data_IF_709151642247
#
_entry.id   IF_709151642247
#
_cell.length_a   1.000
_cell.length_b   1.000
_cell.length_c   1.000
_cell.angle_alpha   90.00
_cell.angle_beta   90.00
_cell.angle_gamma   90.00
#
_symmetry.space_group_name_H-M   'P 1'
#
loop_
_entity.id
_entity.type
_entity.pdbx_description
1 polymer ?
#
# COMPACT_ATOMS: atom_id res chain seq x y z
N UNK A 1 8.76 6.92 0.65
CA UNK A 1 8.05 7.86 -0.42
C UNK A 1 7.25 9.09 -0.17
N UNK A 2 5.81 8.65 0.49
CA UNK A 2 5.12 9.56 0.91
C UNK A 2 5.66 11.00 2.33
N UNK A 3 6.29 10.33 2.84
CA UNK A 3 7.06 11.55 3.99
C UNK A 3 7.90 12.32 3.39
N UNK A 4 8.19 11.48 2.45
CA UNK A 4 9.55 12.34 1.82
C UNK A 4 8.93 13.74 0.96
N UNK A 5 7.45 13.43 0.59
CA UNK A 5 7.04 14.19 -0.30
C UNK A 5 5.98 15.11 0.86
N UNK A 6 6.00 15.18 2.07
CA UNK A 6 5.59 15.47 3.45
C UNK A 6 6.94 16.63 4.32
N UNK A 7 7.74 16.77 3.43
CA UNK A 7 8.74 17.44 4.29
C UNK A 7 9.91 16.54 4.99
N UNK A 8 9.36 15.00 5.46
CA UNK A 8 9.88 14.34 6.57
C UNK A 8 11.46 13.90 5.97
N UNK A 9 12.55 14.05 7.15
CA UNK A 9 13.60 13.14 6.35
C UNK A 9 13.25 11.69 7.49
N UNK A 10 13.70 10.56 6.06
CA UNK A 10 13.39 9.11 6.39
C UNK A 10 14.70 8.87 6.78
N UNK A 11 14.86 8.61 8.16
CA UNK A 11 16.12 8.20 8.81
C UNK A 11 16.75 6.84 8.49
N UNK A 12 15.41 5.50 8.82
CA UNK A 12 15.84 4.44 8.92
C UNK A 12 14.40 3.88 7.99
N UNK A 13 14.89 2.31 7.59
CA UNK A 13 13.66 1.62 6.82
C UNK A 13 14.01 0.09 7.42
N UNK A 14 13.30 -0.91 7.69
CA UNK A 14 12.99 -2.14 7.65
C UNK A 14 12.29 -3.03 6.90
N UNK A 15 12.55 -4.02 6.12
CA UNK A 15 11.85 -4.94 6.03
C UNK A 15 13.23 -6.76 5.80
N UNK A 16 12.08 -7.64 5.78
CA UNK A 16 12.47 -8.98 5.65
C UNK A 16 13.13 -9.50 3.88
N UNK A 17 12.65 -8.62 3.06
CA UNK A 17 12.76 -9.21 1.92
C UNK A 17 13.91 -8.60 0.93
N UNK A 18 14.75 -9.31 0.50
CA UNK A 18 16.44 -8.95 0.21
C UNK A 18 16.06 -7.65 -1.15
N UNK A 19 14.80 -8.50 -2.26
CA UNK A 19 14.51 -7.46 -3.33
C UNK A 19 13.97 -6.23 -3.37
N UNK A 20 13.01 -6.26 -1.99
CA UNK A 20 11.99 -4.80 -1.44
C UNK A 20 13.46 -4.02 -0.88
N UNK A 21 14.43 -4.39 -0.53
CA UNK A 21 15.38 -3.55 0.42
C UNK A 21 16.27 -3.13 -1.00
N UNK A 22 16.38 -4.24 -2.17
CA UNK A 22 17.41 -3.27 -2.79
C UNK A 22 16.29 -2.58 -3.70
N UNK A 23 15.35 -2.73 -3.91
CA UNK A 23 14.54 -1.27 -4.79
C UNK A 23 14.52 -0.48 -3.60
N UNK A 24 13.84 -0.49 -2.25
CA UNK A 24 13.93 0.60 -1.61
C UNK A 24 15.80 1.28 -1.32
N UNK A 25 16.21 1.06 -1.65
CA UNK A 25 17.64 1.58 -1.42
C UNK A 25 17.75 1.76 -2.75
N UNK A 26 17.46 1.70 -4.04
CA UNK A 26 17.86 2.15 -5.35
C UNK A 26 17.10 3.77 -5.47
N UNK A 27 15.65 3.76 -4.69
CA UNK A 27 14.97 4.78 -4.91
C UNK A 27 14.92 5.49 -3.73
N UNK A 28 15.17 5.09 -2.75
CA UNK A 28 15.07 6.14 -1.25
C UNK A 28 16.20 6.71 -0.67
N UNK A 29 17.15 5.87 -0.56
CA UNK A 29 18.17 6.45 -0.16
C UNK A 29 18.50 6.32 1.61
N UNK A 30 17.69 5.91 2.66
CA UNK A 30 17.60 6.00 3.50
C UNK A 30 19.12 5.39 4.51
N UNK A 31 19.69 6.57 5.87
CA UNK A 31 20.95 5.72 6.09
C UNK A 31 20.79 4.86 6.95
N UNK A 32 20.06 4.37 7.48
CA UNK A 32 19.91 3.24 8.11
C UNK A 32 18.92 2.01 7.18
N UNK A 33 19.59 1.18 6.89
CA UNK A 33 18.21 -0.31 6.86
C UNK A 33 18.79 -1.35 7.90
N UNK A 34 17.24 -2.29 8.02
CA UNK A 34 17.42 -3.60 8.54
C UNK A 34 17.09 -4.55 7.97
N UNK A 35 17.45 -5.29 7.10
CA UNK A 35 16.80 -6.41 6.40
C UNK A 35 16.92 -7.50 7.26
N UNK A 36 16.11 -7.52 8.21
CA UNK A 36 15.88 -8.55 9.67
C UNK A 36 14.47 -8.92 9.59
N UNK A 37 13.91 -9.25 10.11
CA UNK A 37 12.23 -9.68 10.83
C UNK A 37 12.26 -8.30 11.84
N UNK A 38 11.05 -7.56 12.06
CA UNK A 38 10.72 -6.93 12.88
C UNK A 38 10.79 -7.39 14.14
N UNK A 39 10.95 -8.93 14.68
CA UNK A 39 11.04 -9.04 16.47
C UNK A 39 12.68 -8.67 16.58
N UNK A 40 13.52 -9.29 15.63
CA UNK A 40 15.07 -8.87 15.65
C UNK A 40 15.27 -7.61 15.96
N UNK A 41 14.85 -6.32 15.83
CA UNK A 41 14.75 -5.75 16.28
C UNK A 41 14.60 -4.72 18.13
N UNK A 42 13.42 -5.99 18.46
CA UNK A 42 13.11 -5.48 19.93
C UNK A 42 14.01 -5.74 20.76
N UNK A 43 15.39 -6.58 20.48
CA UNK A 43 16.23 -6.61 21.76
C UNK A 43 17.51 -6.69 20.54
N UNK A 44 18.05 -6.38 19.38
CA UNK A 44 18.82 -5.64 18.86
C UNK A 44 19.52 -4.56 19.27
N UNK A 45 20.81 -3.92 19.73
CA UNK A 45 21.38 -3.10 19.85
C UNK A 45 21.05 -1.93 18.93
N UNK A 46 20.53 -0.40 18.94
CA UNK A 46 19.86 0.38 18.36
C UNK A 46 20.68 1.60 17.92
N UNK A 47 20.97 2.30 17.00
CA UNK A 47 21.53 3.37 16.90
C UNK A 47 20.39 4.28 17.78
N UNK A 48 21.33 5.42 18.37
CA UNK A 48 20.45 6.04 19.43
C UNK A 48 19.27 6.90 18.97
N UNK A 49 19.97 7.32 17.86
CA UNK A 49 18.66 8.39 16.72
C UNK A 49 17.60 7.66 16.59
N UNK A 50 17.35 6.61 16.84
CA UNK A 50 16.28 6.03 16.36
C UNK A 50 15.26 6.07 17.86
N UNK A 51 15.73 6.40 19.24
CA UNK A 51 14.92 6.99 19.99
C UNK A 51 14.81 8.27 20.39
N UNK A 52 14.75 8.92 19.29
CA UNK A 52 14.41 10.41 18.83
C UNK A 52 13.14 10.36 18.48
N UNK A 53 12.34 9.68 17.48
CA UNK A 53 11.76 9.82 16.64
C UNK A 53 10.67 10.59 16.54
N UNK A 54 10.58 11.71 15.38
CA UNK A 54 8.70 12.31 15.69
C UNK A 54 7.76 11.10 14.80
N UNK A 55 8.24 9.97 14.04
CA UNK A 55 7.66 9.57 13.59
C UNK A 55 7.94 8.13 13.28
N UNK A 56 6.97 7.16 14.18
CA UNK A 56 7.89 5.40 13.68
C UNK A 56 6.54 4.87 12.70
N UNK A 57 6.51 4.47 11.35
CA UNK A 57 5.80 4.09 10.43
C UNK A 57 5.90 2.64 10.40
N UNK A 58 4.67 1.78 9.94
CA UNK A 58 4.71 0.68 9.94
C UNK A 58 3.65 0.31 9.19
N UNK A 59 3.71 -1.09 8.02
CA UNK A 59 2.33 -1.56 7.47
C UNK A 59 2.17 -2.95 7.74
N UNK A 60 2.60 -3.46 8.89
CA UNK A 60 2.20 -4.89 8.85
C UNK A 60 1.22 -5.80 8.44
N UNK A 61 2.27 -6.76 8.09
CA UNK A 61 1.16 -7.38 6.71
C UNK A 61 -0.43 -8.60 7.38
N UNK A 62 -1.38 -8.02 7.03
CA UNK A 62 -2.44 -8.27 7.44
C UNK A 62 -3.59 -9.55 6.66
N UNK A 63 -2.45 -10.56 6.01
CA UNK A 63 -3.03 -11.51 5.19
C UNK A 63 -4.41 -12.21 5.46
N UNK A 64 -4.36 -12.48 6.12
CA UNK A 64 -6.23 -12.93 6.97
C UNK A 64 -7.48 -12.28 6.84
N UNK A 65 -7.03 -10.61 6.52
CA UNK A 65 -8.54 -9.84 6.62
C UNK A 65 -7.99 -9.55 5.21
N UNK A 66 -7.75 -9.50 4.30
CA UNK A 66 -7.71 -9.22 3.23
C UNK A 66 -8.93 -9.56 2.20
N UNK A 67 -9.68 -8.86 1.68
CA UNK A 67 -10.81 -8.59 0.61
C UNK A 67 -10.34 -9.96 -0.03
N UNK A 68 -9.36 -9.91 -0.81
CA UNK A 68 -8.65 -11.10 -2.02
C UNK A 68 -8.33 -12.12 -1.19
N UNK A 69 -8.39 -12.44 0.02
CA UNK A 69 -7.81 -13.75 0.62
C UNK A 69 -8.60 -14.65 1.30
N UNK A 70 -8.00 -15.61 1.81
CA UNK A 70 -9.08 -17.24 2.21
C UNK A 70 -9.05 -16.47 3.46
N UNK A 71 -10.24 -15.85 4.18
CA UNK A 71 -10.76 -15.99 5.39
C UNK A 71 -10.51 -16.85 5.87
N UNK A 72 -10.39 -16.54 7.61
CA UNK A 72 -10.42 -17.79 8.66
C UNK A 72 -9.38 -18.84 8.74
N UNK A 73 -9.00 -19.48 7.60
CA UNK A 73 -8.60 -20.67 7.34
C UNK A 73 -6.88 -20.75 7.23
N UNK A 74 -6.67 -18.88 7.64
CA UNK A 74 -4.48 -18.93 7.59
C UNK A 74 -4.51 -18.21 8.68
N UNK A 75 -5.56 -18.03 10.15
CA UNK A 75 -5.22 -17.96 11.28
C UNK A 75 -4.36 -18.64 11.66
N UNK A 76 -2.62 -17.54 12.63
CA UNK A 76 -1.73 -18.96 13.29
C UNK A 76 -0.73 -19.36 12.44
N UNK A 77 -1.37 -19.77 10.92
CA UNK A 77 -0.46 -20.57 10.30
C UNK A 77 0.83 -19.56 9.98
N UNK A 78 2.41 -20.54 9.62
CA UNK A 78 3.13 -19.43 8.75
C UNK A 78 3.28 -19.34 7.38
N UNK A 79 3.48 -18.64 7.01
CA UNK A 79 3.71 -17.96 5.50
C UNK A 79 4.62 -17.62 4.89
N UNK A 80 4.83 -17.60 3.85
CA UNK A 80 5.79 -17.28 2.99
C UNK A 80 5.47 -16.32 1.91
N UNK A 81 5.72 -15.19 1.50
CA UNK A 81 5.00 -14.31 0.32
C UNK A 81 6.25 -14.89 -0.72
N UNK A 82 7.55 -14.81 -0.74
CA UNK A 82 8.54 -15.03 -1.67
C UNK A 82 9.17 -16.43 -1.07
N UNK A 83 10.03 -16.70 -2.23
CA UNK A 83 11.20 -17.39 -2.22
C UNK A 83 11.98 -16.69 -1.33
N UNK A 84 13.07 -17.29 -0.06
CA UNK A 84 13.90 -16.50 0.37
C UNK A 84 13.31 -15.59 1.45
N UNK A 85 12.24 -15.45 1.87
CA UNK A 85 12.11 -14.73 3.30
C UNK A 85 12.00 -16.08 4.55
N UNK A 86 12.56 -15.00 5.66
CA UNK A 86 12.16 -16.40 6.93
C UNK A 86 10.39 -16.40 7.06
N UNK A 87 10.61 -17.76 7.85
CA UNK A 87 8.77 -17.83 8.07
C UNK A 87 8.72 -17.16 9.39
N UNK A 88 7.24 -16.55 9.26
CA UNK A 88 6.75 -15.54 10.03
C UNK A 88 5.39 -16.34 10.77
N UNK A 89 4.70 -16.16 11.93
CA UNK A 89 3.27 -16.14 11.98
C UNK A 89 2.83 -14.44 11.63
N UNK A 90 1.98 -14.44 11.03
CA UNK A 90 1.43 -13.09 10.25
C UNK A 90 0.61 -12.37 11.37
N UNK A 91 -0.01 -12.91 11.99
CA UNK A 91 -0.47 -12.77 12.95
C UNK A 91 -0.37 -11.73 14.24
N UNK A 92 0.96 -11.90 14.50
CA UNK A 92 1.83 -11.30 15.19
C UNK A 92 2.84 -10.14 15.14
N UNK A 93 3.20 -9.80 14.03
CA UNK A 93 4.00 -8.71 13.28
C UNK A 93 3.29 -7.53 14.05
N UNK A 94 1.50 -7.57 13.93
CA UNK A 94 1.34 -5.91 14.06
C UNK A 94 1.61 -5.64 15.87
N UNK A 95 1.44 -6.77 16.72
CA UNK A 95 2.09 -6.91 17.86
C UNK A 95 3.44 -6.34 17.84
N UNK A 96 4.21 -7.14 17.39
CA UNK A 96 5.69 -6.62 17.48
C UNK A 96 5.99 -5.49 16.44
N UNK A 97 5.16 -4.82 15.72
CA UNK A 97 5.39 -3.36 15.86
C UNK A 97 5.05 -2.06 16.85
N UNK A 98 3.52 -2.73 17.28
CA UNK A 98 3.54 -1.74 18.47
C UNK A 98 4.72 -2.17 19.68
N UNK A 99 5.00 -3.14 20.31
CA UNK A 99 6.29 -3.33 20.82
C UNK A 99 7.47 -2.91 20.25
N UNK A 100 7.67 -2.37 19.26
CA UNK A 100 8.51 -2.03 18.38
C UNK A 100 8.46 -0.08 18.73
N UNK A 101 6.94 0.70 18.88
CA UNK A 101 6.81 1.65 19.16
C UNK A 101 6.89 1.81 20.53
N UNK A 102 6.58 0.60 21.79
CA UNK A 102 6.93 1.37 22.58
C UNK A 102 8.19 0.86 23.18
N UNK A 103 9.18 0.52 22.93
CA UNK A 103 10.50 0.39 23.03
C UNK A 103 10.95 1.88 22.60
N UNK A 104 10.84 2.22 20.79
CA UNK A 104 11.39 3.14 20.53
C UNK A 104 11.04 4.87 20.83
N UNK A 105 9.80 4.77 21.47
CA UNK A 105 8.60 5.86 21.92
C UNK A 105 8.82 6.81 21.33
N UNK A 106 8.50 6.93 19.54
CA UNK A 106 8.17 7.93 19.09
C UNK A 106 6.90 8.82 19.20
N UNK A 107 7.20 10.57 18.70
CA UNK A 107 6.24 11.35 19.28
C UNK A 107 4.96 10.50 18.47
N UNK A 108 5.04 10.34 17.73
CA UNK A 108 3.83 9.55 16.73
C UNK A 108 4.18 8.26 16.14
N UNK A 109 2.87 7.35 16.52
CA UNK A 109 3.09 6.02 15.76
C UNK A 109 2.27 6.32 14.67
N UNK A 110 2.19 5.78 13.15
CA UNK A 110 1.36 5.22 12.54
C UNK A 110 1.59 4.08 11.27
N UNK A 111 0.11 3.23 11.71
CA UNK A 111 0.17 2.22 11.17
C UNK A 111 -0.78 1.84 9.92
N UNK A 112 -0.68 1.73 9.20
CA UNK A 112 -1.79 0.95 7.87
C UNK A 112 -1.85 -0.31 7.61
N UNK A 113 -3.14 -0.58 7.17
CA UNK A 113 -3.39 -1.54 6.72
C UNK A 113 -4.68 -1.41 5.85
N UNK A 114 -5.31 -2.75 5.55
CA UNK A 114 -6.29 -2.99 4.93
C UNK A 114 -7.83 -2.86 5.48
N UNK A 115 -8.98 -1.99 4.65
CA UNK A 115 -9.90 -1.75 5.01
C UNK A 115 -10.89 -3.21 5.58
N UNK A 116 -10.60 -4.63 5.45
CA UNK A 116 -11.32 -5.75 6.05
C UNK A 116 -10.86 -5.80 7.26
N UNK A 117 -9.98 -5.28 7.84
CA UNK A 117 -9.77 -5.20 9.37
C UNK A 117 -11.05 -4.62 9.83
N UNK A 118 -11.86 -3.92 9.30
CA UNK A 118 -13.11 -3.14 10.16
C UNK A 118 -14.56 -4.00 9.90
N UNK A 119 -14.36 -4.88 9.24
CA UNK A 119 -15.76 -5.87 8.75
C UNK A 119 -15.13 -7.49 9.39
N UNK A 120 -16.63 -7.91 9.87
CA UNK A 120 -16.32 -9.62 10.57
C UNK A 120 -15.31 -9.40 11.75
N UNK A 121 -15.35 -10.36 11.93
CA UNK A 121 -14.41 -10.90 12.85
C UNK A 121 -12.85 -10.35 13.20
N UNK A 122 -12.41 -9.33 12.23
CA UNK A 122 -11.18 -8.38 11.91
C UNK A 122 -11.57 -7.27 12.74
N UNK A 123 -12.45 -6.96 13.34
CA UNK A 123 -13.32 -5.74 14.42
C UNK A 123 -12.55 -6.15 15.36
N UNK A 124 -12.75 -7.50 16.44
CA UNK A 124 -12.12 -7.73 17.30
C UNK A 124 -10.45 -7.72 17.44
N UNK A 125 -9.72 -7.94 16.58
CA UNK A 125 -8.28 -7.69 16.21
C UNK A 125 -8.08 -6.09 16.30
N UNK A 126 -8.77 -5.33 15.62
CA UNK A 126 -8.40 -3.77 15.73
C UNK A 126 -8.67 -3.20 16.48
N UNK A 127 -9.83 -3.80 17.68
CA UNK A 127 -9.79 -3.04 19.35
C UNK A 127 -8.60 -3.42 19.82
N UNK A 128 -8.17 -5.00 19.73
CA UNK A 128 -7.03 -5.38 20.72
C UNK A 128 -6.04 -3.98 20.14
N UNK A 129 -5.37 -4.31 18.86
CA UNK A 129 -4.42 -2.66 18.67
C UNK A 129 -5.00 -1.54 18.87
N UNK A 130 -5.40 -0.93 18.98
CA UNK A 130 -6.19 0.06 19.85
C UNK A 130 -6.19 0.19 20.94
N UNK A 131 -6.50 -1.09 21.65
CA UNK A 131 -6.08 -1.42 23.36
C UNK A 131 -4.61 -1.23 23.61
N UNK A 132 -4.17 -1.97 22.90
CA UNK A 132 -2.38 -2.19 22.74
C UNK A 132 -1.76 -0.70 22.99
N UNK A 133 -2.26 0.54 21.90
CA UNK A 133 -1.57 1.08 21.82
C UNK A 133 -2.28 1.93 23.50
N UNK A 134 -2.99 2.30 23.48
CA UNK A 134 -3.31 3.04 25.39
C UNK A 134 -2.83 2.21 25.92
N UNK A 135 -2.02 1.12 26.38
CA UNK A 135 -1.64 0.25 27.06
C UNK A 135 0.08 0.53 27.00
N UNK A 136 0.56 0.73 26.17
CA UNK A 136 2.30 1.57 25.57
C UNK A 136 1.86 3.49 25.79
N UNK A 137 0.90 3.80 26.08
CA UNK A 137 1.03 5.35 26.76
C UNK A 137 0.70 6.16 25.51
N UNK A 138 -0.89 6.12 24.53
CA UNK A 138 -0.82 6.36 22.84
C UNK A 138 -1.87 6.33 23.30
N UNK A 139 -2.54 8.07 22.59
CA UNK A 139 -4.17 8.21 22.13
C UNK A 139 -3.99 7.76 20.70
N UNK A 140 -4.71 6.91 20.33
CA UNK A 140 -4.99 6.30 18.78
C UNK A 140 -6.16 6.49 18.33
N UNK A 141 -6.26 7.28 17.17
CA UNK A 141 -7.52 6.93 16.16
C UNK A 141 -7.23 6.76 15.01
N UNK A 142 -8.34 6.32 14.28
CA UNK A 142 -8.58 5.17 13.46
C UNK A 142 -9.03 6.30 12.13
N UNK A 143 -8.62 6.00 10.72
CA UNK A 143 -9.04 7.00 9.87
C UNK A 143 -9.17 5.53 8.70
N UNK A 144 -9.97 6.13 7.81
CA UNK A 144 -10.84 5.59 6.74
C UNK A 144 -10.45 6.14 5.56
N UNK A 145 -9.35 6.24 4.57
CA UNK A 145 -8.96 6.81 3.53
C UNK A 145 -8.86 6.42 2.37
N UNK A 146 -9.38 7.35 1.25
CA UNK A 146 -9.84 6.43 -0.17
C UNK A 146 -8.17 7.61 -1.08
N UNK A 147 -7.39 6.70 -1.11
CA UNK A 147 -6.09 6.99 -2.58
C UNK A 147 -7.09 8.22 -3.63
N UNK A 148 -8.15 8.00 -3.63
CA UNK A 148 -8.63 9.07 -4.89
C UNK A 148 -8.93 10.38 -4.67
N UNK A 149 -9.29 9.77 -2.88
CA UNK A 149 -9.40 11.69 -2.40
C UNK A 149 -8.36 12.28 -2.17
N UNK A 150 -6.66 12.14 -1.75
CA UNK A 150 -5.62 12.12 -2.10
C UNK A 150 -4.51 12.71 -3.19
N UNK A 151 -5.30 12.54 -4.69
CA UNK A 151 -5.31 12.77 -5.89
C UNK A 151 -4.35 12.15 -6.42
N UNK A 152 -4.65 10.62 -6.06
CA UNK A 152 -4.02 9.33 -6.76
C UNK A 152 -5.48 8.92 -7.95
N UNK A 153 -5.18 8.90 -8.85
CA UNK A 153 -5.86 8.07 -9.86
C UNK A 153 -5.98 6.59 -9.56
N UNK A 154 -6.54 6.52 -8.51
CA UNK A 154 -6.77 5.00 -8.00
C UNK A 154 -7.96 4.78 -6.75
N UNK A 155 -8.90 3.79 -6.92
CA UNK A 155 -9.71 3.87 -6.03
C UNK A 155 -9.24 3.21 -5.27
N UNK A 156 -8.79 3.35 -3.96
CA UNK A 156 -7.73 2.64 -2.97
C UNK A 156 -7.93 2.50 -1.84
N UNK A 157 -8.84 2.37 -1.06
CA UNK A 157 -9.24 2.37 0.70
C UNK A 157 -8.54 1.56 1.43
N UNK A 158 -7.61 2.74 2.48
CA UNK A 158 -6.95 1.76 3.60
C UNK A 158 -6.94 2.91 4.59
N UNK A 159 -6.54 1.68 5.67
CA UNK A 159 -7.28 2.46 6.95
C UNK A 159 -5.59 2.78 7.99
N UNK A 160 -5.94 3.65 8.50
CA UNK A 160 -4.57 4.18 9.36
C UNK A 160 -4.82 4.12 10.80
N UNK A 161 -4.56 3.65 11.48
CA UNK A 161 -4.27 4.39 13.32
C UNK A 161 -3.37 5.30 13.32
N UNK A 162 -3.56 6.41 13.42
CA UNK A 162 -2.38 7.62 13.82
C UNK A 162 -2.39 7.76 15.61
N UNK A 163 -1.59 7.68 16.09
CA UNK A 163 -1.30 7.41 17.50
C UNK A 163 -0.48 8.16 18.30
N UNK A 164 -0.78 9.39 18.81
CA UNK A 164 0.28 10.70 19.15
C UNK A 164 0.30 9.60 21.02
N UNK A 165 1.57 10.37 20.92
CA UNK A 165 2.17 9.74 22.46
C UNK A 165 1.46 10.50 23.32
N UNK A 166 0.94 10.04 24.77
CA UNK A 166 0.44 10.51 26.24
C UNK A 166 0.49 11.89 26.06
N UNK A 167 1.97 12.49 26.44
CA UNK A 167 3.14 13.31 26.94
C UNK A 167 3.09 14.37 25.92
N UNK A 168 2.73 13.87 24.55
CA UNK A 168 2.66 15.26 23.95
C UNK A 168 1.16 16.04 23.61
N UNK A 169 1.49 17.00 24.14
CA UNK A 169 -0.24 18.23 23.60
C UNK A 169 -0.02 18.79 22.85
N UNK A 170 -1.46 17.91 21.69
CA UNK A 170 -2.28 18.14 20.82
C UNK A 170 -3.72 18.20 20.69
N UNK A 171 -4.87 18.62 19.89
CA UNK A 171 -5.96 18.20 19.69
C UNK A 171 -5.83 16.72 19.26
N UNK A 172 -6.86 16.09 19.38
CA UNK A 172 -7.24 15.26 18.12
C UNK A 172 -6.94 15.54 16.35
N UNK A 173 -6.42 14.72 15.61
CA UNK A 173 -5.94 14.98 14.08
C UNK A 173 -7.49 14.45 13.77
N UNK A 174 -7.64 15.49 12.71
CA UNK A 174 -8.13 15.94 11.54
C UNK A 174 -7.40 15.50 10.58
N UNK A 175 -8.35 14.34 9.96
CA UNK A 175 -8.00 13.75 8.55
C UNK A 175 -8.66 14.32 7.31
N UNK A 176 -8.32 15.25 6.67
CA UNK A 176 -9.44 16.07 5.68
C UNK A 176 -8.15 15.16 4.25
N UNK A 177 -9.21 14.88 3.58
CA UNK A 177 -8.94 14.49 1.97
C UNK A 177 -10.00 14.49 1.01
N UNK A 178 -9.99 15.57 0.20
CA UNK A 178 -10.61 16.34 -0.64
C UNK A 178 -10.61 16.56 -1.83
N UNK A 179 -9.63 16.08 -2.16
CA UNK A 179 -8.99 16.02 -3.63
C UNK A 179 -9.71 15.92 -4.67
N UNK A 180 -9.88 17.02 -5.95
CA UNK A 180 -10.63 16.26 -6.91
C UNK A 180 -9.78 15.49 -7.45
N UNK A 181 -10.98 13.63 -8.57
CA UNK A 181 -10.67 12.97 -8.69
C UNK A 181 -9.80 12.95 -9.75
N UNK A 182 -8.62 12.03 -9.72
CA UNK A 182 -7.59 11.85 -11.75
C UNK A 182 -8.29 10.89 -11.96
N UNK A 183 -8.92 10.86 -13.19
CA UNK A 183 -9.02 9.90 -14.02
C UNK A 183 -7.62 8.56 -14.35
N UNK A 184 -7.74 7.69 -14.63
CA UNK A 184 -7.06 7.00 -15.49
C UNK A 184 -6.37 8.05 -16.26
N UNK A 185 -7.44 8.01 -17.71
CA UNK A 185 -6.93 8.95 -18.59
C UNK A 185 -6.07 9.55 -18.54
N UNK A 186 -6.78 10.46 -17.60
CA UNK A 186 -5.66 11.96 -17.52
C UNK A 186 -4.64 11.63 -16.95
N UNK A 187 -4.15 10.93 -15.91
CA UNK A 187 -2.67 10.46 -15.64
C UNK A 187 -2.05 9.80 -16.67
N UNK A 188 -2.82 9.34 -17.63
CA UNK A 188 -1.60 8.46 -18.42
C UNK A 188 -1.60 9.37 -19.90
N UNK A 189 -2.57 10.74 -20.32
CA UNK A 189 -2.54 11.01 -21.72
C UNK A 189 -1.58 11.66 -22.41
N UNK A 190 -0.13 11.38 -21.92
CA UNK A 190 1.03 11.99 -22.64
C UNK A 190 1.94 10.61 -22.63
N UNK A 191 1.30 9.55 -22.22
CA UNK A 191 2.12 7.84 -22.29
C UNK A 191 1.69 7.37 -22.94
N UNK A 192 1.23 7.85 -25.04
CA UNK A 192 -0.14 7.32 -25.31
C UNK A 192 1.18 6.09 -26.40
N UNK A 193 2.27 6.76 -26.81
CA UNK A 193 3.36 6.21 -27.43
C UNK A 193 4.56 5.15 -26.84
N UNK A 194 3.90 3.80 -27.29
CA UNK A 194 4.18 2.82 -26.52
C UNK A 194 5.63 2.33 -27.59
N UNK A 195 7.01 1.88 -26.85
CA UNK A 195 7.90 1.43 -27.13
C UNK A 195 7.81 -0.07 -27.50
N UNK A 196 8.84 -0.69 -28.90
CA UNK A 196 8.52 -1.86 -29.29
C UNK A 196 8.55 -3.19 -28.27
N UNK A 197 9.09 -2.75 -27.26
CA UNK A 197 9.58 -3.36 -25.69
C UNK A 197 8.06 -3.54 -24.87
N UNK A 198 7.53 -2.65 -25.00
CA UNK A 198 6.47 -2.16 -24.36
C UNK A 198 5.39 -2.51 -24.80
N UNK A 199 5.49 -2.67 -26.22
CA UNK A 199 4.26 -3.53 -27.09
C UNK A 199 4.01 -5.13 -26.80
N UNK A 200 5.67 -5.68 -26.73
CA UNK A 200 5.90 -7.00 -26.50
C UNK A 200 5.47 -7.40 -24.98
N UNK A 201 5.74 -6.88 -23.67
CA UNK A 201 5.56 -7.22 -22.29
C UNK A 201 3.83 -7.04 -22.55
N UNK A 202 3.11 -6.03 -22.94
CA UNK A 202 1.76 -5.63 -22.17
C UNK A 202 0.60 -6.31 -23.22
N UNK A 203 1.47 -7.06 -24.38
CA UNK A 203 0.40 -7.85 -25.26
C UNK A 203 -0.86 -9.16 -24.41
N UNK A 204 -1.95 -8.99 -24.97
CA UNK A 204 -2.79 -9.71 -24.07
C UNK A 204 -2.83 -11.11 -24.90
N UNK A 205 -3.44 -12.08 -24.34
CA UNK A 205 -3.42 -13.45 -25.38
C UNK A 205 -4.86 -13.50 -26.10
N UNK A 206 -4.77 -13.95 -27.12
CA UNK A 206 -6.36 -14.39 -27.91
C UNK A 206 -7.79 -14.28 -27.30
N UNK A 207 -7.74 -15.41 -25.77
CA UNK A 207 -8.62 -15.76 -25.36
C UNK A 207 -8.87 -13.77 -24.48
N UNK A 208 -7.91 -13.28 -24.07
CA UNK A 208 -8.01 -12.00 -23.39
C UNK A 208 -8.52 -10.96 -24.10
N UNK A 209 -8.23 -10.98 -25.31
CA UNK A 209 -8.39 -9.85 -26.72
C UNK A 209 -9.99 -10.03 -26.88
N UNK A 210 -10.51 -11.52 -26.95
CA UNK A 210 -11.93 -11.76 -26.89
C UNK A 210 -12.65 -11.33 -25.87
N UNK A 211 -12.23 -11.79 -24.76
CA UNK A 211 -13.52 -11.24 -23.50
C UNK A 211 -13.15 -9.77 -23.40
N UNK A 212 -11.64 -9.24 -23.32
CA UNK A 212 -11.41 -7.77 -23.74
C UNK A 212 -12.68 -6.69 -24.48
N UNK A 213 -12.91 -7.59 -25.92
CA UNK A 213 -13.85 -6.80 -26.79
C UNK A 213 -15.25 -7.34 -26.03
N UNK A 214 -15.94 -8.22 -25.52
CA UNK A 214 -16.89 -8.30 -25.02
C UNK A 214 -17.08 -7.67 -23.52
N UNK A 215 -16.68 -7.01 -22.85
CA UNK A 215 -16.04 -6.44 -21.51
C UNK A 215 -16.46 -4.62 -22.12
N UNK A 216 -17.29 -3.91 -20.81
CA UNK A 216 -17.21 -2.57 -21.42
C UNK A 216 -16.51 -2.48 -19.93
N UNK A 217 -15.64 -0.89 -20.69
CA UNK A 217 -14.78 0.05 -20.00
C UNK A 217 -15.50 -0.04 -18.26
N UNK A 218 -14.26 -0.28 -17.21
CA UNK A 218 -15.19 -0.07 -15.87
C UNK A 218 -15.56 -1.53 -15.00
N UNK A 219 -15.49 -2.79 -16.16
CA UNK A 219 -16.15 -3.54 -15.17
C UNK A 219 -15.07 -4.92 -15.56
N UNK A 220 -15.78 -5.93 -15.02
CA UNK A 220 -14.60 -7.12 -14.35
C UNK A 220 -14.54 -7.78 -16.09
N UNK A 221 -14.23 -9.16 -15.99
CA UNK A 221 -14.47 -10.30 -17.76
C UNK A 221 -15.61 -10.85 -16.97
N UNK A 222 -15.82 -11.13 -15.91
CA UNK A 222 -16.68 -12.37 -15.25
C UNK A 222 -18.26 -12.60 -16.32
N UNK A 223 -18.81 -11.35 -16.70
CA UNK A 223 -20.16 -11.94 -17.15
C UNK A 223 -19.84 -11.69 -18.58
N UNK A 224 -18.60 -11.27 -19.51
CA UNK A 224 -18.55 -11.95 -20.74
C UNK A 224 -17.88 -13.42 -20.74
N UNK A 225 -17.46 -13.37 -19.88
CA UNK A 225 -17.06 -15.43 -19.49
C UNK A 225 -18.32 -16.06 -19.28
N UNK A 226 -19.30 -15.67 -18.60
CA UNK A 226 -20.14 -16.44 -18.16
C UNK A 226 -21.00 -16.57 -19.12
N UNK A 227 -21.08 -15.20 -19.64
CA UNK A 227 -22.37 -15.99 -21.39
C UNK A 227 -21.51 -16.42 -22.36
N UNK A 228 -19.99 -16.89 -22.31
CA UNK A 228 -19.66 -17.53 -23.17
C UNK A 228 -19.16 -19.18 -23.10
N UNK A 229 -19.33 -19.56 -21.75
CA UNK A 229 -18.97 -20.67 -21.15
C UNK A 229 -19.87 -21.25 -20.20
N UNK A 230 -21.02 -20.47 -20.00
CA UNK A 230 -22.04 -20.57 -18.51
C UNK A 230 -22.06 -20.58 -17.41
N UNK A 231 -20.67 -20.14 -16.78
CA UNK A 231 -20.30 -19.93 -15.69
C UNK A 231 -19.27 -18.55 -15.38
N UNK A 232 -19.51 -18.05 -14.35
CA UNK A 232 -19.32 -16.49 -13.97
C UNK A 232 -17.72 -16.85 -13.53
N UNK A 233 -16.23 -16.65 -14.33
CA UNK A 233 -15.27 -16.47 -14.10
C UNK A 233 -14.25 -15.45 -14.17
N UNK A 234 -13.14 -15.29 -14.24
CA UNK A 234 -12.08 -14.14 -14.19
C UNK A 234 -12.77 -13.16 -13.51
N UNK A 235 -13.54 -12.90 -12.35
CA UNK A 235 -13.45 -11.67 -11.45
C UNK A 235 -12.35 -10.82 -11.48
N UNK A 236 -11.45 -11.51 -11.42
CA UNK A 236 -10.17 -10.47 -11.36
C UNK A 236 -10.02 -9.64 -12.45
N UNK A 237 -9.74 -9.79 -13.04
CA UNK A 237 -9.38 -9.59 -14.93
C UNK A 237 -10.59 -7.83 -14.98
N UNK A 238 -10.29 -6.88 -15.30
CA UNK A 238 -10.90 -6.11 -15.31
C UNK A 238 -10.38 -4.75 -16.48
N UNK A 239 -11.54 -4.35 -16.84
CA UNK A 239 -11.10 -3.12 -18.13
C UNK A 239 -11.29 -2.27 -17.35
N UNK A 240 -10.00 -1.30 -17.63
CA UNK A 240 -10.18 -0.39 -16.76
C UNK A 240 -11.35 1.09 -17.29
N UNK A 241 -11.81 1.80 -17.03
CA UNK A 241 -12.47 2.72 -17.26
C UNK A 241 -11.65 4.10 -17.37
N UNK A 242 -11.33 4.90 -18.62
CA UNK A 242 -10.92 6.02 -19.25
C UNK A 242 -11.09 7.13 -18.30
N UNK A 243 -12.29 7.53 -17.99
CA UNK A 243 -12.92 8.84 -17.00
C UNK A 243 -12.78 8.75 -15.48
N UNK A 244 -12.65 7.35 -15.37
CA UNK A 244 -12.53 7.35 -13.59
C UNK A 244 -10.95 6.84 -13.24
N UNK A 245 -10.95 6.96 -11.90
CA UNK A 245 -9.80 6.26 -11.63
C UNK A 245 -9.92 4.93 -11.24
N UNK A 246 -8.86 4.46 -11.44
CA UNK A 246 -8.49 2.91 -12.08
C UNK A 246 -9.12 2.15 -10.26
N UNK A 247 -9.43 1.27 -10.28
CA UNK A 247 -9.15 -0.42 -9.95
C UNK A 247 -8.50 -0.32 -8.99
N UNK A 248 -8.18 -0.33 -7.64
CA UNK A 248 -7.00 -0.78 -6.32
C UNK A 248 -6.05 -1.62 -7.36
N UNK A 249 -4.69 -1.62 -7.42
CA UNK A 249 -3.96 -1.90 -7.91
C UNK A 249 -3.02 -3.46 -7.02
N UNK A 250 -3.61 -4.44 -7.40
CA UNK A 250 -2.89 -5.05 -6.75
C UNK A 250 -1.41 -5.82 -7.11
N UNK A 251 -1.01 -6.67 -6.68
CA UNK A 251 0.30 -7.75 -6.74
C UNK A 251 0.26 -8.16 -8.36
N UNK A 252 -0.91 -8.16 -8.85
CA UNK A 252 -1.21 -9.18 -9.75
C UNK A 252 -1.70 -8.32 -11.03
N UNK A 253 -0.16 -7.33 -11.83
CA UNK A 253 -0.78 -6.26 -12.96
C UNK A 253 -1.49 -6.92 -13.84
N UNK A 254 -1.37 -8.50 -14.38
CA UNK A 254 -1.88 -8.91 -15.77
C UNK A 254 -3.68 -9.47 -15.12
N UNK A 255 -4.18 -8.90 -14.26
CA UNK A 255 -5.66 -8.91 -13.93
C UNK A 255 -6.08 -7.00 -14.72
N UNK A 256 -5.43 -6.41 -14.91
CA UNK A 256 -5.70 -4.84 -15.76
C UNK A 256 -5.23 -4.65 -16.70
N UNK A 257 -6.78 -4.32 -17.34
CA UNK A 257 -6.25 -4.55 -19.13
C UNK A 257 -6.78 -2.42 -19.05
N UNK A 258 -6.10 -2.29 -20.51
CA UNK A 258 -6.33 -0.67 -20.92
C UNK A 258 -7.55 -0.63 -21.69
N UNK A 259 -8.33 0.66 -21.09
CA UNK A 259 -9.63 0.81 -21.79
C UNK A 259 -9.92 1.12 -23.53
N UNK A 260 -8.36 1.68 -24.24
CA UNK A 260 -8.87 1.15 -25.51
C UNK A 260 -8.94 0.25 -26.54
N UNK A 261 -7.33 -0.41 -25.88
CA UNK A 261 -6.44 -1.48 -26.67
C UNK A 261 -6.70 -2.48 -25.48
N UNK A 262 -6.89 -3.53 -26.36
CA UNK A 262 -6.80 -5.03 -25.87
C UNK A 262 -5.03 -5.73 -25.36
N UNK A 263 -4.63 -4.62 -24.61
CA UNK A 263 -3.41 -4.76 -23.91
C UNK A 263 -3.41 -4.39 -22.14
N UNK A 264 -2.17 -4.82 -21.44
CA UNK A 264 -2.19 -4.61 -20.53
C UNK A 264 -1.41 -3.40 -19.98
N UNK A 265 -1.34 -2.59 -19.28
CA UNK A 265 -1.00 -1.55 -18.80
C UNK A 265 0.73 -1.56 -18.93
N UNK A 266 1.64 -0.53 -19.09
CA UNK A 266 2.65 -0.76 -19.22
C UNK A 266 3.48 -0.24 -17.42
N UNK A 267 4.74 -0.31 -17.51
CA UNK A 267 5.18 0.04 -16.01
C UNK A 267 5.01 1.87 -16.33
N UNK A 268 5.43 2.23 -16.98
CA UNK A 268 5.14 4.08 -16.99
C UNK A 268 3.90 4.36 -16.78
N UNK A 269 2.62 3.43 -17.22
CA UNK A 269 1.27 4.09 -16.89
C UNK A 269 0.84 3.81 -15.43
N UNK A 270 1.45 2.54 -14.75
CA UNK A 270 1.58 1.60 -14.04
C UNK A 270 2.30 2.67 -12.45
N UNK A 271 2.91 3.29 -12.86
CA UNK A 271 3.59 4.39 -11.60
C UNK A 271 2.79 5.53 -11.70
N UNK A 272 2.31 6.40 -13.18
CA UNK A 272 1.39 7.42 -12.63
C UNK A 272 -0.29 6.51 -12.14
N UNK A 273 -0.68 5.76 -12.38
CA UNK A 273 -1.80 5.61 -11.69
C UNK A 273 -1.35 5.05 -10.01
N UNK A 274 -0.14 4.53 -9.77
CA UNK A 274 0.13 4.31 -8.37
C UNK A 274 0.29 5.79 -7.90
N UNK A 275 0.56 6.71 -8.53
CA UNK A 275 1.58 8.33 -7.97
C UNK A 275 2.61 7.89 -7.68
N UNK A 276 3.42 7.01 -8.35
CA UNK A 276 5.16 6.99 -8.28
C UNK A 276 5.32 8.01 -9.60
N UNK A 277 6.65 8.63 -9.18
CA UNK A 277 7.75 9.29 -9.99
C UNK A 277 7.85 8.52 -11.32
N UNK A 278 7.79 9.16 -12.34
CA UNK A 278 8.33 8.61 -13.36
C UNK A 278 9.57 7.98 -13.76
N UNK A 279 11.07 8.84 -12.80
CA UNK A 279 12.11 8.18 -12.26
C UNK A 279 12.09 7.28 -11.89
N UNK A 280 11.16 7.00 -10.67
CA UNK A 280 11.27 5.38 -10.38
C UNK A 280 11.73 4.03 -10.40
N UNK A 281 12.71 3.18 -10.38
CA UNK A 281 13.61 2.65 -10.94
C UNK A 281 13.20 1.13 -10.23
N UNK A 282 13.11 0.06 -11.12
CA UNK A 282 12.78 -1.40 -10.73
C UNK A 282 13.78 -2.36 -11.80
N UNK A 283 14.23 -3.41 -11.36
CA UNK A 283 14.76 -4.55 -12.25
C UNK A 283 13.99 -4.94 -13.28
N UNK A 284 13.06 -4.90 -13.10
CA UNK A 284 12.32 -4.87 -14.16
C UNK A 284 10.73 -4.83 -14.15
N UNK A 285 9.96 -4.62 -15.09
CA UNK A 285 9.09 -4.25 -15.33
C UNK A 285 7.84 -5.02 -14.69
N UNK A 286 8.03 -6.10 -14.16
CA UNK A 286 6.85 -6.90 -13.74
C UNK A 286 7.25 -6.71 -11.94
N UNK A 287 8.52 -6.90 -11.58
CA UNK A 287 8.62 -6.48 -10.30
C UNK A 287 8.59 -4.69 -9.82
N UNK A 288 8.55 -4.26 -10.73
CA UNK A 288 8.30 -2.64 -10.24
C UNK A 288 6.35 -2.58 -10.29
N UNK A 289 6.08 -3.28 -11.16
CA UNK A 289 4.54 -3.25 -11.31
C UNK A 289 4.09 -4.23 -9.62
N UNK A 290 4.60 -5.18 -9.54
CA UNK A 290 4.01 -5.38 -8.09
C UNK A 290 4.38 -4.92 -6.89
N UNK A 291 5.46 -4.45 -7.03
CA UNK A 291 6.09 -3.20 -5.95
C UNK A 291 4.76 -2.33 -5.33
N UNK A 292 4.59 -1.46 -6.44
CA UNK A 292 3.41 -0.99 -7.00
C UNK A 292 1.86 -1.41 -6.32
N UNK A 293 1.88 -2.18 -6.69
CA UNK A 293 0.46 -3.13 -6.37
C UNK A 293 0.33 -3.34 -4.44
N UNK A 294 1.66 -3.74 -4.24
CA UNK A 294 2.10 -4.02 -2.69
C UNK A 294 1.86 -2.89 -1.76
N UNK A 295 2.10 -1.67 -2.27
CA UNK A 295 2.64 -0.41 -1.46
C UNK A 295 1.59 0.64 -1.69
N UNK A 296 1.42 1.52 -0.26
CA UNK A 296 0.70 2.84 -0.13
C UNK A 296 1.57 3.53 -1.37
N UNK A 297 -0.10 4.44 -2.14
CA UNK A 297 0.32 5.42 -2.84
C UNK A 297 1.23 6.50 -2.33
N UNK A 298 1.95 6.88 -2.61
CA UNK A 298 3.06 8.25 -2.34
C UNK A 298 2.12 9.46 -2.03
N UNK A 299 1.40 9.83 -3.01
CA UNK A 299 0.69 10.92 -2.66
C UNK A 299 -0.57 10.29 -1.27
N UNK A 300 -1.34 9.51 -1.24
CA UNK A 300 -1.89 9.24 -0.26
C UNK A 300 -0.91 9.09 1.08
N UNK A 301 -0.07 8.68 1.36
CA UNK A 301 1.08 8.57 2.26
C UNK A 301 1.37 10.17 2.34
N UNK A 302 1.60 10.91 1.78
CA UNK A 302 1.72 12.91 1.67
C UNK A 302 0.72 13.05 2.78
N UNK A 303 -0.89 12.75 2.02
CA UNK A 303 -1.57 13.36 2.69
C UNK A 303 -1.48 13.29 4.33
N UNK A 304 -1.74 12.20 4.53
CA UNK A 304 -1.72 11.49 5.72
C UNK A 304 -0.47 12.07 6.96
N UNK A 305 0.57 11.97 6.33
CA UNK A 305 1.98 12.90 7.06
C UNK A 305 1.88 14.34 7.19
N UNK A 306 1.67 14.94 5.67
CA UNK A 306 1.71 16.53 6.12
C UNK A 306 0.87 16.56 7.32
N UNK A 307 -0.29 16.40 7.04
CA UNK A 307 -1.60 16.85 8.16
C UNK A 307 -0.70 16.00 9.57
N UNK A 308 -0.36 14.98 9.85
CA UNK A 308 0.26 14.71 10.98
C UNK A 308 1.64 15.56 11.39
N UNK A 309 2.14 15.74 10.65
CA UNK A 309 3.51 16.79 10.95
C UNK A 309 2.76 18.23 10.98
N UNK A 310 1.93 19.17 10.29
CA UNK A 310 1.11 19.86 10.80
C UNK A 310 0.27 20.22 12.22
N UNK A 311 -0.16 19.29 12.27
CA UNK A 311 -1.34 18.84 13.28
C UNK A 311 -0.57 18.65 14.68
N UNK A 312 0.08 17.85 15.01
CA UNK A 312 1.10 17.23 15.93
C UNK A 312 2.47 17.78 15.72
N UNK A 313 3.05 17.66 15.07
CA UNK A 313 4.79 17.83 15.11
C UNK A 313 4.95 18.95 15.17
N UNK A 314 4.42 19.95 14.76
CA UNK A 314 5.26 21.23 14.47
C UNK A 314 4.55 22.35 15.55
N UNK A 315 3.20 21.67 16.15
CA UNK A 315 2.16 22.52 17.53
C UNK A 315 2.93 22.03 18.41
N UNK A 316 3.24 20.90 18.69
CA UNK A 316 4.34 20.00 20.11
C UNK A 316 5.38 20.89 19.96
N UNK A 317 6.24 22.18 19.51
CA UNK A 317 7.28 22.75 19.87
C UNK A 317 7.06 23.90 20.65
#
# INVERSE_FOLDING_TARGET
MGYKLAGCEVIGANDIDPEMAYHYKLNLNSRLYFLCPIGDLLTAELPGELFNLDILDGSPPCSTFSMAGSREKAWGKNKHFREGQAKQVLSDLFFDYLDLVGRLRPKVAIAENVKGMLIGNAKGYTKLIMQRFRDIGYKPQLFLVNAADCGVPQRRERIFFCALREDVDAPPLKLETNHRWISAGEATRDLQDLTDAEKVDTKNTPLQVKYWKLTNPGSNFSDAVESATGKPSWFNNVRIHKDHPCFTLSSQPRNYHHWMEPRFFTFREWKRLGSFPDDYKAKTDKIGKYMIGMSVPPRMMEAVARQVVEQWIKKAR
#
